data_IF_386391924518
#
_entry.id   IF_386391924518
#
_cell.length_a   1.000
_cell.length_b   1.000
_cell.length_c   1.000
_cell.angle_alpha   90.00
_cell.angle_beta   90.00
_cell.angle_gamma   90.00
#
_symmetry.space_group_name_H-M   'P 1'
#
loop_
_entity.id
_entity.type
_entity.pdbx_description
1 polymer ?
#
# COMPACT_ATOMS: atom_id res chain seq x y z
N UNK A 1 9.08 13.72 -1.43
CA UNK A 1 7.68 12.85 -2.28
C UNK A 1 7.45 14.90 -3.31
N UNK A 2 6.63 15.05 -3.91
CA UNK A 2 6.09 16.41 -4.64
C UNK A 2 4.56 16.06 -3.73
N UNK A 3 4.19 17.46 -3.46
CA UNK A 3 2.99 17.61 -3.09
C UNK A 3 1.79 16.85 -3.19
N UNK A 4 1.82 17.04 -4.72
CA UNK A 4 0.66 16.18 -5.61
C UNK A 4 0.51 15.11 -4.26
N UNK A 5 1.46 14.38 -4.97
CA UNK A 5 1.91 12.70 -4.10
C UNK A 5 1.35 12.54 -2.74
N UNK A 6 2.01 13.86 -1.79
CA UNK A 6 1.80 14.09 -0.51
C UNK A 6 0.03 13.87 -0.24
N UNK A 7 -0.72 14.88 -1.14
CA UNK A 7 -1.65 15.36 -1.15
C UNK A 7 -2.57 14.14 -1.20
N UNK A 8 -2.48 12.85 -2.02
CA UNK A 8 -3.05 12.19 -2.43
C UNK A 8 -2.68 10.97 -1.06
N UNK A 9 -1.06 10.70 -0.50
CA UNK A 9 -1.07 9.96 0.56
C UNK A 9 -2.34 10.25 1.75
N UNK A 10 -2.30 11.56 2.05
CA UNK A 10 -3.18 11.81 2.87
C UNK A 10 -5.00 11.77 2.61
N UNK A 11 -4.83 11.70 1.49
CA UNK A 11 -6.50 11.64 0.74
C UNK A 11 -6.59 10.08 0.87
N UNK A 12 -5.89 9.13 1.14
CA UNK A 12 -6.38 8.01 1.06
C UNK A 12 -7.23 7.55 2.43
N UNK A 13 -6.54 8.42 3.60
CA UNK A 13 -7.12 7.83 4.83
C UNK A 13 -8.51 8.93 4.61
N UNK A 14 -8.72 9.53 4.20
CA UNK A 14 -9.79 10.47 4.32
C UNK A 14 -11.27 9.61 4.03
N UNK A 15 -12.31 10.26 5.57
CA UNK A 15 -13.57 9.41 5.13
C UNK A 15 -14.57 10.33 3.91
N UNK A 16 -13.94 10.76 2.76
CA UNK A 16 -14.55 10.79 1.59
C UNK A 16 -14.59 9.96 0.76
N UNK A 17 -15.28 8.87 0.18
CA UNK A 17 -14.93 7.67 -0.89
C UNK A 17 -14.68 7.84 -2.14
N UNK A 18 -14.99 9.23 -2.93
CA UNK A 18 -15.09 9.78 -4.34
C UNK A 18 -13.17 10.24 -3.93
N UNK A 19 -13.31 11.03 -2.93
CA UNK A 19 -11.51 11.40 -2.71
C UNK A 19 -10.49 10.58 -2.51
N UNK A 20 -10.91 9.43 -1.48
CA UNK A 20 -10.01 8.27 -1.51
C UNK A 20 -9.75 7.35 -3.02
N UNK A 21 -10.88 7.14 -3.33
CA UNK A 21 -10.76 6.10 -4.93
C UNK A 21 -9.90 7.22 -5.81
N UNK A 22 -10.30 8.46 -5.85
CA UNK A 22 -8.83 9.13 -6.63
C UNK A 22 -7.70 9.48 -6.37
N UNK A 23 -7.41 9.56 -5.30
CA UNK A 23 -6.33 9.39 -4.67
C UNK A 23 -5.48 7.98 -5.05
N UNK A 24 -6.30 6.84 -4.39
CA UNK A 24 -5.51 5.48 -5.07
C UNK A 24 -5.60 4.91 -6.03
N UNK A 25 -6.16 5.50 -7.44
CA UNK A 25 -6.00 5.35 -8.49
C UNK A 25 -4.67 6.35 -9.00
N UNK A 26 -4.60 7.65 -8.25
CA UNK A 26 -3.21 8.20 -8.83
C UNK A 26 -2.01 7.58 -8.11
N UNK A 27 -2.23 7.36 -7.07
CA UNK A 27 -1.08 6.39 -6.60
C UNK A 27 -0.87 4.88 -7.67
N UNK A 28 -1.52 4.32 -7.05
CA UNK A 28 -1.24 3.13 -8.11
C UNK A 28 -0.91 3.26 -9.79
N UNK A 29 -1.32 4.33 -10.39
CA UNK A 29 -0.49 4.93 -11.66
C UNK A 29 1.04 5.19 -11.26
N UNK A 30 1.09 6.17 -10.32
CA UNK A 30 2.22 6.81 -9.90
C UNK A 30 3.22 5.51 -9.76
N UNK A 31 2.73 4.42 -9.01
CA UNK A 31 3.74 3.13 -8.38
C UNK A 31 3.66 2.19 -9.23
N UNK A 32 3.00 2.36 -10.69
CA UNK A 32 3.36 1.06 -12.08
C UNK A 32 5.19 1.24 -11.90
N UNK A 33 5.47 2.09 -11.96
CA UNK A 33 7.09 1.92 -12.01
C UNK A 33 7.90 2.31 -10.52
N UNK A 34 9.40 2.40 -10.63
CA UNK A 34 9.87 2.83 -9.83
C UNK A 34 9.85 4.42 -9.03
N UNK A 35 9.31 4.56 -7.85
CA UNK A 35 9.34 5.84 -7.20
C UNK A 35 10.73 6.00 -6.01
N UNK A 36 10.90 6.83 -5.76
CA UNK A 36 11.56 7.97 -4.72
C UNK A 36 11.28 8.16 -3.28
N UNK A 37 9.29 8.32 -3.37
CA UNK A 37 9.20 8.85 -1.95
C UNK A 37 9.13 7.42 -1.53
N UNK A 38 9.31 6.12 -1.47
CA UNK A 38 8.58 4.74 -0.79
C UNK A 38 8.71 4.69 0.37
N UNK A 39 10.21 5.43 1.00
CA UNK A 39 10.16 5.41 2.84
C UNK A 39 9.05 6.55 2.97
N UNK A 40 9.24 7.87 2.56
CA UNK A 40 8.36 9.34 2.91
C UNK A 40 6.55 8.56 3.21
N UNK A 41 6.08 7.89 2.21
CA UNK A 41 5.06 7.37 2.70
C UNK A 41 4.54 5.74 3.54
N UNK A 42 5.75 5.06 3.34
CA UNK A 42 5.87 3.74 3.96
C UNK A 42 4.90 3.73 5.66
N UNK A 43 5.87 4.50 6.41
CA UNK A 43 5.05 4.45 7.64
C UNK A 43 3.40 4.77 8.15
N UNK A 44 3.02 5.91 7.30
CA UNK A 44 1.80 6.06 7.24
C UNK A 44 0.69 4.80 6.71
N UNK A 45 1.61 4.33 5.53
CA UNK A 45 0.60 3.37 4.71
C UNK A 45 0.62 1.91 5.60
N UNK A 46 1.96 1.41 6.12
CA UNK A 46 1.97 0.88 7.37
C UNK A 46 1.00 0.75 8.51
N UNK A 47 0.24 1.69 8.79
CA UNK A 47 -0.12 1.94 9.51
C UNK A 47 -1.74 2.30 9.33
N UNK A 48 -1.99 2.07 8.15
CA UNK A 48 -3.60 1.98 7.34
C UNK A 48 -3.89 0.18 7.74
N UNK A 49 -2.93 -0.73 7.76
CA UNK A 49 -3.32 -1.94 7.81
C UNK A 49 -3.74 -2.51 9.20
N UNK A 50 -3.81 -2.04 9.85
CA UNK A 50 -4.72 -1.95 11.26
C UNK A 50 -6.02 -0.69 11.37
N UNK A 51 -6.45 -0.53 10.74
CA UNK A 51 -7.34 0.93 10.73
C UNK A 51 -8.56 0.24 10.92
N UNK A 52 -9.91 1.24 11.75
CA UNK A 52 -11.28 0.44 11.61
C UNK A 52 -11.38 0.31 10.33
N UNK A 53 -11.91 1.25 9.58
CA UNK A 53 -12.18 1.30 8.11
C UNK A 53 -11.21 0.32 6.98
N UNK A 54 -12.46 -0.85 6.35
CA UNK A 54 -11.43 -2.07 5.59
C UNK A 54 -11.16 -1.66 4.56
N UNK A 55 -11.16 0.01 3.80
CA UNK A 55 -11.23 0.34 2.69
C UNK A 55 -9.34 0.98 2.76
N UNK A 56 -9.33 1.02 3.91
CA UNK A 56 -7.79 2.06 3.92
C UNK A 56 -6.99 0.87 4.28
N UNK A 57 -7.37 -0.35 4.86
CA UNK A 57 -6.63 -1.42 4.93
C UNK A 57 -6.25 -2.46 3.52
N UNK A 58 -7.04 -2.11 2.92
CA UNK A 58 -7.52 -2.90 1.28
C UNK A 58 -6.35 -1.84 0.47
N UNK A 59 -6.32 -0.03 0.86
CA UNK A 59 -5.05 0.19 -0.04
C UNK A 59 -3.86 0.14 0.67
N UNK A 60 -4.14 0.72 1.92
CA UNK A 60 -2.20 0.40 2.30
C UNK A 60 -1.64 -1.33 1.97
N UNK A 61 -2.50 -2.40 2.07
CA UNK A 61 -1.70 -3.41 1.36
C UNK A 61 -1.14 -3.38 0.15
N UNK A 62 -1.96 -2.92 -0.81
CA UNK A 62 -2.34 -2.66 -2.21
C UNK A 62 -1.13 -1.72 -2.39
N UNK A 63 -0.88 -0.91 -1.72
CA UNK A 63 0.07 0.29 -2.42
C UNK A 63 1.65 0.12 -1.74
N UNK A 64 1.14 -0.88 -0.55
CA UNK A 64 2.75 -1.30 -0.11
C UNK A 64 3.02 -2.35 -0.87
N UNK A 65 2.60 -3.00 -1.61
CA UNK A 65 2.66 -4.80 -2.33
C UNK A 65 3.37 -3.82 -3.63
N UNK A 66 2.59 -2.73 -4.03
CA UNK A 66 3.27 -1.82 -5.21
C UNK A 66 4.53 -1.09 -5.56
N UNK A 67 4.68 -1.09 -4.03
CA UNK A 67 5.84 0.09 -3.54
C UNK A 67 7.31 -0.92 -3.23
N UNK A 68 7.10 -2.59 -3.22
CA UNK A 68 8.30 -3.15 -2.99
C UNK A 68 9.08 -3.21 -4.39
N UNK A 69 8.87 -2.58 -5.32
CA UNK A 69 9.45 -2.63 -6.60
C UNK A 69 10.55 -1.45 -6.06
N UNK A 70 10.23 -0.37 -5.48
CA UNK A 70 10.75 0.92 -4.74
C UNK A 70 11.34 0.86 -3.59
N UNK A 71 12.34 -0.26 -2.93
CA UNK A 71 12.33 -0.76 -2.02
C UNK A 71 13.60 -1.75 -1.62
N UNK A 72 14.67 -0.91 -2.30
CA UNK A 72 15.82 -1.68 -2.49
C UNK A 72 16.68 -1.62 -0.72
N UNK A 73 16.49 -1.40 -0.14
CA UNK A 73 16.45 -1.70 1.59
C UNK A 73 15.75 -2.96 1.70
N UNK A 74 14.96 -3.47 1.35
CA UNK A 74 13.89 -4.68 1.71
C UNK A 74 12.81 -4.40 3.21
N UNK A 75 12.60 -2.51 3.33
CA UNK A 75 11.64 -2.93 4.41
C UNK A 75 10.35 -3.84 4.57
N UNK A 76 9.78 -3.70 2.88
CA UNK A 76 8.40 -5.38 2.78
C UNK A 76 9.15 -6.05 3.37
N UNK A 77 10.53 -6.56 3.93
CA UNK A 77 10.44 -8.32 4.27
C UNK A 77 10.31 -8.31 5.74
N UNK A 78 10.35 -6.92 6.43
CA UNK A 78 10.47 -6.81 8.01
C UNK A 78 8.95 -6.90 8.13
N UNK A 79 8.19 -6.13 7.46
CA UNK A 79 6.79 -5.38 7.38
C UNK A 79 6.15 -6.87 6.98
N UNK A 80 6.44 -7.72 6.41
CA UNK A 80 5.81 -9.17 5.69
C UNK A 80 4.96 -9.43 6.13
N UNK A 81 5.23 -9.50 7.61
CA UNK A 81 3.93 -10.36 8.43
C UNK A 81 2.37 -9.24 8.84
N UNK A 82 2.98 -8.11 8.94
CA UNK A 82 1.85 -7.47 8.64
C UNK A 82 0.92 -7.57 7.59
N UNK A 83 1.59 -7.65 6.33
CA UNK A 83 0.77 -7.99 4.90
C UNK A 83 -0.08 -9.45 5.33
N UNK A 84 0.56 -10.52 5.73
CA UNK A 84 0.41 -11.53 5.87
C UNK A 84 -0.85 -11.69 7.08
N UNK A 85 -0.97 -10.74 7.99
CA UNK A 85 -2.19 -10.66 9.05
C UNK A 85 -3.52 -10.08 7.65
N UNK A 86 -3.12 -8.93 7.12
CA UNK A 86 -4.44 -8.59 6.48
C UNK A 86 -4.76 -9.70 5.41
N UNK A 87 -4.27 -10.90 4.76
CA UNK A 87 -4.78 -12.31 3.79
C UNK A 87 -5.59 -12.41 4.73
N UNK A 88 -6.08 -12.61 6.38
CA UNK A 88 -6.76 -13.30 7.51
C UNK A 88 -7.97 -12.16 7.18
N UNK A 89 -8.22 -11.13 6.77
CA UNK A 89 -8.59 -10.00 7.07
C UNK A 89 -10.60 -10.52 7.37
N UNK A 90 -10.98 -9.92 8.52
CA UNK A 90 -12.59 -10.37 8.26
C UNK A 90 -13.49 -9.88 7.18
N UNK A 91 -13.00 -8.79 6.46
CA UNK A 91 -13.74 -8.44 5.43
C UNK A 91 -12.82 -9.67 3.91
N UNK A 92 -13.82 -10.11 3.84
CA UNK A 92 -12.63 -11.03 2.80
C UNK A 92 -12.77 -10.64 0.95
N UNK A 93 -13.68 -9.31 1.07
CA UNK A 93 -13.06 -8.33 0.26
C UNK A 93 -11.39 -7.71 0.20
N UNK A 94 -11.36 -7.12 1.40
CA UNK A 94 -9.75 -6.62 1.94
C UNK A 94 -9.05 -7.88 1.88
N UNK A 95 -8.79 -9.25 2.40
CA UNK A 95 -8.07 -10.02 2.00
C UNK A 95 -7.71 -10.98 1.07
N UNK A 96 -8.86 -10.72 -0.29
CA UNK A 96 -8.88 -10.79 -1.32
C UNK A 96 -7.48 -9.81 -1.94
N UNK A 97 -8.02 -8.65 -1.71
CA UNK A 97 -7.14 -7.93 -2.51
C UNK A 97 -5.55 -7.60 -1.98
N UNK A 98 -5.29 -8.02 -0.86
CA UNK A 98 -4.30 -8.10 -0.17
C UNK A 98 -3.35 -9.55 -0.53
N UNK A 99 -4.15 -10.73 -0.47
CA UNK A 99 -3.53 -11.56 -1.25
C UNK A 99 -3.06 -11.66 -2.87
N UNK A 100 -4.05 -11.08 -3.54
CA UNK A 100 -3.69 -10.35 -5.06
C UNK A 100 -2.48 -9.34 -5.31
N UNK A 101 -2.32 -8.87 -4.48
CA UNK A 101 -1.58 -8.04 -4.33
C UNK A 101 -0.01 -8.82 -4.34
N UNK A 102 -0.19 -9.55 -3.37
CA UNK A 102 1.36 -9.96 -1.86
C UNK A 102 2.29 -10.61 -4.16
N UNK A 103 2.05 -10.88 -4.89
CA UNK A 103 2.94 -11.76 -6.37
C UNK A 103 3.97 -10.59 -5.91
N UNK A 104 3.39 -9.17 -6.38
CA UNK A 104 4.29 -8.09 -6.72
C UNK A 104 5.48 -7.57 -5.71
N UNK A 105 5.42 -8.35 -4.45
CA UNK A 105 6.66 -8.29 -3.66
C UNK A 105 7.73 -9.42 -4.38
N UNK A 106 7.26 -10.47 -4.92
CA UNK A 106 8.34 -11.26 -5.17
C UNK A 106 8.49 -11.17 -6.27
N UNK A 107 8.16 -10.27 -7.10
CA UNK A 107 8.84 -10.14 -8.44
C UNK A 107 10.06 -8.70 -7.87
N UNK A 108 10.09 -8.05 -6.98
CA UNK A 108 10.68 -6.61 -6.79
C UNK A 108 11.94 -6.78 -6.92
N UNK A 109 12.71 -7.95 -6.42
CA UNK A 109 14.34 -8.52 -6.79
C UNK A 109 14.74 -10.03 -5.94
N UNK A 110 15.83 -10.00 -6.04
CA UNK A 110 16.38 -11.31 -5.40
C UNK A 110 16.28 -12.20 -4.42
N UNK A 111 16.14 -10.85 -3.26
CA UNK A 111 15.76 -11.40 -2.01
C UNK A 111 14.08 -11.56 -1.67
N UNK A 112 13.43 -10.69 -2.42
CA UNK A 112 11.81 -10.83 -2.26
C UNK A 112 11.59 -12.52 -2.35
#
# INVERSE_FOLDING_TARGET
>A
MDEIIKGHVATIQSGDRVAQGQAFAALMEATETPVDWTYEAWDELLKTLTHRDNHQRAIGAQLLCNLAKSDPEGRILKDFDALLEVTRDERFVTARHCLLSLWKIGLAGKQQ
#
